data_IF_779647299097
#
_entry.id   IF_779647299097
#
_cell.length_a   1.000
_cell.length_b   1.000
_cell.length_c   1.000
_cell.angle_alpha   90.00
_cell.angle_beta   90.00
_cell.angle_gamma   90.00
#
_symmetry.space_group_name_H-M   'P 1'
#
loop_
_entity.id
_entity.type
_entity.pdbx_description
1 polymer ?
#
# COMPACT_ATOMS: atom_id res chain seq x y z
N UNK A 1 88.02 -1.68 -19.98
CA UNK A 1 87.22 -2.27 -20.11
C UNK A 1 85.96 -3.04 -19.31
N UNK A 2 85.24 -2.72 -19.30
CA UNK A 2 84.04 -3.75 -18.40
C UNK A 2 83.98 -4.62 -17.10
N UNK A 3 83.07 -4.46 -16.19
CA UNK A 3 81.49 -4.36 -16.41
C UNK A 3 80.74 -4.01 -14.75
N UNK A 4 80.06 -3.89 -14.16
CA UNK A 4 79.12 -4.09 -13.11
C UNK A 4 79.35 -3.18 -11.92
N UNK A 5 79.14 -2.07 -12.05
CA UNK A 5 77.85 -1.67 -10.73
C UNK A 5 76.92 -2.28 -10.42
N UNK A 6 76.82 -2.49 -9.19
CA UNK A 6 75.47 -3.14 -8.67
C UNK A 6 74.78 -1.80 -7.80
N UNK A 7 74.43 -0.75 -8.19
CA UNK A 7 73.76 -0.08 -7.25
C UNK A 7 72.07 -0.75 -6.38
N UNK A 8 71.84 -1.18 -5.08
CA UNK A 8 71.08 -1.61 -4.85
C UNK A 8 70.59 -0.14 -3.91
N UNK A 9 69.13 0.30 -4.32
CA UNK A 9 68.33 1.00 -4.03
C UNK A 9 67.12 -0.04 -2.87
N UNK A 10 67.27 0.71 -1.96
CA UNK A 10 66.33 0.53 -1.14
C UNK A 10 65.20 1.59 -0.73
N UNK A 11 64.04 0.95 -1.16
CA UNK A 11 62.70 1.83 -1.10
C UNK A 11 61.76 1.14 -0.32
N UNK A 12 62.10 1.95 0.63
CA UNK A 12 61.03 2.18 2.12
C UNK A 12 59.54 2.03 2.14
N UNK A 13 58.71 1.26 1.49
CA UNK A 13 57.42 1.65 1.21
C UNK A 13 56.98 1.66 2.81
N UNK A 14 56.29 2.61 3.01
CA UNK A 14 55.89 3.01 4.41
C UNK A 14 54.21 2.95 3.54
N UNK A 15 53.79 1.11 4.47
CA UNK A 15 52.32 0.81 4.39
C UNK A 15 51.81 1.44 5.78
N UNK A 16 51.16 3.25 5.26
CA UNK A 16 50.12 3.38 5.87
C UNK A 16 48.90 2.40 6.20
N UNK A 17 48.81 1.63 7.09
CA UNK A 17 47.50 0.91 8.08
C UNK A 17 46.50 2.16 8.24
N UNK A 18 45.73 2.73 7.61
CA UNK A 18 44.31 3.69 7.77
C UNK A 18 43.71 2.24 8.47
N UNK A 19 44.19 2.28 9.89
CA UNK A 19 42.42 1.83 10.38
C UNK A 19 41.65 2.51 9.84
N UNK A 20 40.86 1.70 9.13
CA UNK A 20 39.43 1.88 9.18
C UNK A 20 39.04 1.70 10.53
N UNK A 21 38.89 2.81 11.31
CA UNK A 21 37.84 3.23 12.37
C UNK A 21 36.17 2.80 12.03
N UNK A 22 35.70 1.79 11.71
CA UNK A 22 34.33 1.97 11.92
C UNK A 22 33.88 3.17 12.64
N UNK A 23 33.56 4.19 12.34
CA UNK A 23 32.66 5.54 12.46
C UNK A 23 31.86 4.92 13.47
N UNK A 24 31.74 4.96 15.18
CA UNK A 24 30.56 4.54 15.69
C UNK A 24 29.26 5.28 15.01
N UNK A 25 28.53 5.45 15.00
CA UNK A 25 26.74 5.48 14.63
C UNK A 25 26.79 6.90 15.67
N UNK A 26 27.18 7.93 14.89
CA UNK A 26 27.24 9.10 15.57
C UNK A 26 25.48 9.12 15.95
N UNK A 27 25.69 9.13 17.25
CA UNK A 27 24.40 9.73 18.06
C UNK A 27 24.16 11.15 18.34
N UNK A 28 22.55 11.36 17.97
CA UNK A 28 22.18 12.64 18.22
C UNK A 28 21.37 12.99 19.58
N UNK A 29 20.63 13.51 19.75
CA UNK A 29 19.70 14.20 21.06
C UNK A 29 18.90 15.50 20.58
N UNK A 30 17.18 15.20 20.38
CA UNK A 30 16.64 16.62 20.44
C UNK A 30 16.00 16.53 21.97
N UNK A 31 15.91 17.29 22.85
CA UNK A 31 14.84 17.59 23.74
C UNK A 31 13.77 18.63 23.69
N UNK A 32 12.70 18.56 24.53
CA UNK A 32 12.07 19.58 24.16
C UNK A 32 12.95 20.59 25.33
N UNK A 33 13.50 20.97 26.28
CA UNK A 33 14.75 21.29 27.07
C UNK A 33 15.78 21.98 26.52
N UNK A 34 15.88 21.29 25.39
CA UNK A 34 17.36 21.77 24.44
C UNK A 34 17.23 23.04 24.06
N UNK A 35 18.70 23.25 23.34
CA UNK A 35 18.87 24.47 23.00
C UNK A 35 19.43 24.00 21.38
N UNK A 36 19.10 24.49 20.39
CA UNK A 36 19.72 24.29 19.01
C UNK A 36 20.82 24.76 18.72
N UNK A 37 21.56 25.69 19.49
CA UNK A 37 23.11 26.12 19.23
C UNK A 37 24.05 24.82 20.05
N UNK A 38 23.38 23.82 20.55
CA UNK A 38 24.37 23.00 21.51
C UNK A 38 24.68 22.24 19.80
N UNK A 39 25.59 20.99 20.76
CA UNK A 39 26.29 20.13 19.50
C UNK A 39 25.21 18.98 19.40
N UNK A 40 23.84 18.62 19.67
CA UNK A 40 23.26 17.78 19.94
C UNK A 40 23.64 16.25 20.15
N UNK A 41 25.15 16.06 20.62
CA UNK A 41 26.03 14.72 20.66
C UNK A 41 25.51 13.94 22.14
N UNK A 42 25.08 14.82 23.37
CA UNK A 42 24.60 14.16 24.19
C UNK A 42 23.26 14.81 24.49
N UNK A 43 22.52 13.99 25.31
CA UNK A 43 20.89 14.32 26.01
C UNK A 43 20.94 15.72 27.06
N UNK A 44 22.41 15.56 27.64
CA UNK A 44 22.55 17.24 28.20
C UNK A 44 22.84 18.30 27.15
N UNK A 45 23.20 18.14 25.74
CA UNK A 45 23.60 19.27 24.58
C UNK A 45 22.70 18.68 23.57
N UNK A 46 21.42 18.30 23.87
CA UNK A 46 20.84 18.08 23.32
C UNK A 46 20.14 19.48 22.24
N UNK A 47 19.97 19.12 21.14
CA UNK A 47 18.86 19.97 20.34
C UNK A 47 17.84 19.98 20.86
N UNK A 48 17.02 21.20 20.20
CA UNK A 48 15.21 21.97 20.78
C UNK A 48 14.56 21.37 19.97
N UNK A 49 15.21 21.35 18.65
CA UNK A 49 13.82 21.27 17.67
C UNK A 49 14.18 20.00 16.86
N UNK A 50 13.11 19.54 16.87
CA UNK A 50 13.44 18.11 15.67
C UNK A 50 14.00 19.07 14.11
N UNK A 51 13.38 19.47 13.84
CA UNK A 51 14.10 20.66 12.23
C UNK A 51 15.36 21.04 12.58
N UNK A 52 16.30 20.84 13.82
CA UNK A 52 17.63 20.95 13.73
C UNK A 52 18.16 19.86 13.51
N UNK A 53 18.13 19.09 14.20
CA UNK A 53 18.17 17.81 13.21
C UNK A 53 18.05 16.99 12.36
N UNK A 54 16.90 17.78 11.71
CA UNK A 54 16.90 17.59 10.27
C UNK A 54 17.44 18.04 9.01
N UNK A 55 18.04 18.91 9.38
CA UNK A 55 19.14 19.97 8.63
C UNK A 55 20.64 19.71 8.84
N UNK A 56 21.07 19.07 10.22
CA UNK A 56 22.34 18.57 10.95
C UNK A 56 22.90 16.79 10.54
N UNK A 57 21.91 16.42 10.96
CA UNK A 57 22.28 14.89 11.01
C UNK A 57 22.73 14.69 9.96
N UNK A 58 24.11 13.22 9.99
CA UNK A 58 24.88 13.29 8.85
C UNK A 58 24.47 11.33 8.79
N UNK A 59 25.13 10.99 7.27
CA UNK A 59 24.89 9.45 7.16
C UNK A 59 25.19 8.65 8.06
N UNK A 60 24.20 7.74 8.66
CA UNK A 60 24.80 6.68 9.45
C UNK A 60 24.28 7.02 11.14
N UNK A 61 23.76 8.67 11.17
CA UNK A 61 23.64 8.59 12.79
C UNK A 61 22.03 8.26 13.03
N UNK A 62 22.22 8.45 13.85
CA UNK A 62 20.69 8.24 14.84
C UNK A 62 20.62 9.74 15.94
N UNK A 63 19.39 9.90 15.39
CA UNK A 63 19.01 10.76 16.16
C UNK A 63 17.55 10.53 17.23
N UNK A 64 18.17 10.79 18.62
CA UNK A 64 16.88 10.16 19.79
C UNK A 64 16.25 11.36 19.66
N UNK A 65 14.40 11.32 20.05
CA UNK A 65 13.96 12.45 19.90
C UNK A 65 13.12 11.65 21.53
N UNK A 66 13.76 12.96 22.63
CA UNK A 66 13.31 12.70 23.63
C UNK A 66 11.42 12.71 24.13
N UNK A 67 10.79 12.20 24.86
CA UNK A 67 9.49 12.20 24.91
C UNK A 67 8.78 14.02 25.80
N UNK A 68 7.71 13.98 24.63
CA UNK A 68 7.28 15.17 24.54
C UNK A 68 6.74 15.45 23.54
N UNK A 69 5.78 16.84 23.56
CA UNK A 69 4.90 17.54 22.14
C UNK A 69 5.99 18.31 21.77
N UNK A 70 6.29 18.37 20.30
CA UNK A 70 6.89 19.28 19.24
C UNK A 70 5.91 19.49 18.69
N UNK A 71 5.98 20.98 18.54
CA UNK A 71 4.82 21.80 17.58
C UNK A 71 5.48 22.24 16.56
N UNK A 72 5.90 21.50 15.50
CA UNK A 72 6.78 21.27 14.14
C UNK A 72 6.18 21.01 13.12
N UNK A 73 6.29 21.73 12.08
CA UNK A 73 6.57 21.47 10.60
C UNK A 73 7.80 20.49 10.01
N UNK A 74 8.18 19.45 9.43
CA UNK A 74 9.54 19.42 9.57
C UNK A 74 9.98 19.19 7.87
N UNK A 75 10.69 19.96 7.60
CA UNK A 75 11.60 19.68 6.21
C UNK A 75 12.64 18.42 6.41
N UNK A 76 12.60 17.27 5.70
CA UNK A 76 14.12 16.30 5.81
C UNK A 76 15.33 17.24 5.06
N UNK A 77 16.10 17.81 5.41
CA UNK A 77 17.26 18.16 4.61
C UNK A 77 18.50 16.80 4.33
N UNK A 78 18.15 16.27 5.21
CA UNK A 78 19.76 15.73 5.16
C UNK A 78 19.32 13.75 4.51
N UNK A 79 19.89 13.37 4.46
CA UNK A 79 20.14 12.09 3.88
C UNK A 79 21.01 10.93 3.99
N UNK A 80 20.71 9.96 4.34
CA UNK A 80 21.81 8.80 4.90
C UNK A 80 22.99 8.52 2.75
N UNK A 81 23.69 7.61 2.75
CA UNK A 81 23.70 6.97 1.99
C UNK A 81 24.55 5.17 1.95
N UNK A 82 24.59 4.88 0.85
CA UNK A 82 25.00 3.56 0.95
C UNK A 82 26.37 2.77 1.28
N UNK A 83 27.35 3.77 1.61
CA UNK A 83 28.42 3.93 2.19
C UNK A 83 28.40 3.85 4.08
N UNK A 84 27.53 4.90 4.39
CA UNK A 84 28.07 5.07 6.07
C UNK A 84 26.39 4.42 6.41
N UNK A 85 25.18 4.32 5.41
CA UNK A 85 23.64 4.01 6.20
C UNK A 85 22.70 4.63 6.06
N UNK A 86 21.45 4.51 6.73
CA UNK A 86 20.60 5.32 6.76
C UNK A 86 20.88 6.35 8.08
N UNK A 87 20.18 7.63 8.06
CA UNK A 87 19.82 8.41 8.84
C UNK A 87 18.74 8.10 9.89
N UNK A 88 18.74 7.57 10.92
CA UNK A 88 17.99 6.96 11.66
C UNK A 88 17.12 7.65 12.87
N UNK A 89 15.99 8.81 12.38
CA UNK A 89 14.93 9.43 13.81
C UNK A 89 14.10 8.75 14.20
N UNK A 90 14.09 8.40 15.45
CA UNK A 90 13.13 7.56 16.66
C UNK A 90 13.06 8.32 17.93
N UNK A 91 12.24 7.97 18.74
CA UNK A 91 11.69 8.25 19.84
C UNK A 91 12.98 7.29 20.57
N UNK A 92 13.33 8.33 21.78
CA UNK A 92 14.25 7.49 22.60
C UNK A 92 13.99 6.90 23.42
N UNK A 93 12.19 7.07 23.91
CA UNK A 93 11.19 5.99 24.22
C UNK A 93 10.35 5.46 23.67
N UNK A 94 10.09 4.43 23.38
CA UNK A 94 8.79 3.65 22.46
C UNK A 94 7.68 3.68 23.19
N UNK A 95 8.09 3.43 24.39
CA UNK A 95 6.64 3.21 25.12
C UNK A 95 6.41 5.04 25.77
N UNK A 96 6.73 5.62 25.75
CA UNK A 96 6.38 7.50 25.50
C UNK A 96 6.84 8.20 24.55
N UNK A 97 6.65 8.08 23.06
CA UNK A 97 6.76 8.54 22.06
C UNK A 97 7.09 9.90 22.08
N UNK A 98 7.61 10.46 21.14
CA UNK A 98 8.00 12.24 21.10
C UNK A 98 6.40 12.44 19.69
N UNK A 99 5.93 13.03 20.18
CA UNK A 99 4.38 12.98 19.60
C UNK A 99 5.18 14.74 18.86
N UNK A 100 4.85 14.73 17.27
CA UNK A 100 5.38 15.84 16.16
C UNK A 100 3.65 16.37 15.96
N UNK A 101 3.06 17.37 16.32
CA UNK A 101 2.01 18.04 16.64
C UNK A 101 1.94 19.34 15.47
N UNK A 102 1.04 19.02 14.69
CA UNK A 102 0.42 19.98 13.72
C UNK A 102 -0.33 21.05 14.74
N UNK A 103 -0.74 21.11 15.74
CA UNK A 103 -1.40 21.78 16.07
C UNK A 103 -1.26 23.45 16.25
N UNK A 104 -1.99 24.15 15.75
CA UNK A 104 -2.05 25.46 14.85
C UNK A 104 -0.38 26.04 14.00
N UNK A 105 -0.38 25.03 13.56
CA UNK A 105 0.57 24.71 12.20
C UNK A 105 0.31 25.31 11.18
N UNK A 106 1.07 26.31 10.47
CA UNK A 106 0.52 27.74 9.58
C UNK A 106 2.08 27.57 8.41
N UNK A 107 2.97 26.96 9.13
CA UNK A 107 4.18 26.95 8.45
C UNK A 107 4.32 25.49 7.02
N UNK A 108 3.94 26.10 5.90
CA UNK A 108 3.95 24.68 4.06
C UNK A 108 5.32 24.40 4.12
N UNK A 109 5.12 22.82 3.56
CA UNK A 109 6.48 22.88 3.18
C UNK A 109 6.61 23.07 1.86
N UNK A 110 7.80 23.17 1.37
CA UNK A 110 8.33 23.36 0.33
C UNK A 110 7.44 23.61 -1.21
N UNK A 111 6.68 22.57 -1.09
CA UNK A 111 5.45 22.08 -2.46
C UNK A 111 4.64 22.67 -2.33
N UNK A 112 4.25 23.90 -0.91
CA UNK A 112 3.21 25.26 -0.90
C UNK A 112 1.62 24.07 0.19
N UNK A 113 2.28 22.65 -0.02
CA UNK A 113 1.36 21.83 1.46
C UNK A 113 1.86 21.64 2.88
N UNK A 114 0.87 21.29 3.88
CA UNK A 114 1.15 21.67 5.29
C UNK A 114 1.47 20.01 5.72
N UNK A 115 2.68 19.80 6.08
CA UNK A 115 3.02 18.53 6.45
C UNK A 115 3.97 18.33 7.81
N UNK A 116 3.56 17.17 8.75
CA UNK A 116 4.46 17.20 9.84
C UNK A 116 5.67 16.70 9.40
N UNK A 117 5.42 15.58 8.40
CA UNK A 117 7.12 15.57 7.48
C UNK A 117 7.15 15.59 6.10
N UNK A 118 8.14 16.29 5.72
CA UNK A 118 8.27 16.34 4.47
C UNK A 118 9.96 16.21 3.91
N UNK A 119 9.64 15.29 3.23
CA UNK A 119 10.75 14.55 2.45
C UNK A 119 10.81 14.59 0.88
N UNK A 120 11.60 15.26 0.59
CA UNK A 120 11.87 15.53 -1.24
C UNK A 120 13.02 15.41 -1.57
N UNK A 121 13.28 14.23 -2.79
CA UNK A 121 14.40 14.09 -3.44
C UNK A 121 15.48 12.99 -2.26
N UNK A 122 15.22 12.75 -1.47
CA UNK A 122 15.73 11.80 -0.24
C UNK A 122 15.97 10.11 -0.51
N UNK A 123 17.17 9.42 0.02
CA UNK A 123 17.51 8.36 0.17
C UNK A 123 17.76 7.80 1.61
N UNK A 124 18.08 6.44 1.99
CA UNK A 124 18.42 6.08 3.22
C UNK A 124 18.26 6.94 4.58
N UNK A 125 17.03 6.41 4.91
CA UNK A 125 16.39 7.60 5.45
C UNK A 125 15.17 6.50 6.72
N UNK A 126 14.95 6.59 7.99
CA UNK A 126 14.26 5.61 8.65
C UNK A 126 13.82 6.75 9.70
N UNK A 127 12.30 6.54 9.54
CA UNK A 127 11.25 7.11 10.65
C UNK A 127 10.80 6.22 11.10
N UNK A 128 11.08 6.39 12.66
CA UNK A 128 10.58 5.19 13.20
C UNK A 128 10.29 5.67 14.91
N UNK A 129 8.96 5.26 15.28
CA UNK A 129 8.29 4.97 16.69
C UNK A 129 7.93 6.22 16.87
N UNK A 130 7.40 7.00 15.95
CA UNK A 130 6.95 8.33 16.23
C UNK A 130 5.47 8.51 16.07
N UNK A 131 4.54 9.15 16.96
CA UNK A 131 3.72 9.94 16.76
C UNK A 131 3.27 11.34 16.10
N UNK A 132 2.45 11.01 15.29
CA UNK A 132 2.60 12.53 14.11
C UNK A 132 0.91 12.55 14.50
N UNK A 133 0.50 13.91 14.82
CA UNK A 133 -1.04 14.21 15.07
C UNK A 133 -1.60 15.98 15.05
N UNK A 134 -2.93 15.40 15.39
CA UNK A 134 -3.45 16.71 15.04
C UNK A 134 -3.13 17.97 14.08
N UNK A 135 -2.83 18.04 12.65
CA UNK A 135 -3.16 18.33 12.14
C UNK A 135 -4.04 18.87 11.34
N UNK A 136 -4.49 20.36 11.10
CA UNK A 136 -5.23 20.39 10.17
C UNK A 136 -5.02 21.54 8.94
N UNK A 137 -5.77 20.92 7.95
CA UNK A 137 -5.26 22.02 6.23
C UNK A 137 -5.76 21.27 5.40
N UNK A 138 -6.17 22.38 4.51
CA UNK A 138 -6.69 22.04 3.20
C UNK A 138 -6.12 20.60 2.47
N UNK A 139 -4.94 20.78 2.26
CA UNK A 139 -3.75 19.95 1.69
C UNK A 139 -2.60 19.88 2.33
N UNK A 140 -3.08 18.46 2.76
CA UNK A 140 -1.57 18.79 4.28
C UNK A 140 -1.53 16.78 4.69
N UNK A 141 -0.54 16.41 5.21
CA UNK A 141 -0.10 14.81 5.80
C UNK A 141 0.91 15.09 6.53
N UNK A 142 0.41 13.94 7.44
CA UNK A 142 1.42 13.40 8.45
C UNK A 142 2.53 13.01 7.87
N UNK A 143 2.94 12.15 7.00
CA UNK A 143 3.99 12.29 6.14
C UNK A 143 4.12 12.82 4.79
N UNK A 144 4.71 13.55 4.22
CA UNK A 144 4.61 13.63 2.70
C UNK A 144 6.46 13.18 2.00
N UNK A 145 6.28 12.04 0.80
CA UNK A 145 7.51 12.03 0.28
C UNK A 145 6.80 12.50 -1.17
N UNK A 146 8.14 13.62 -1.43
CA UNK A 146 8.04 13.72 -3.13
C UNK A 146 9.29 13.77 -4.00
N UNK A 147 9.30 12.90 -5.02
CA UNK A 147 10.10 12.88 -5.88
C UNK A 147 11.20 11.09 -5.72
N UNK A 148 12.24 11.22 -6.35
CA UNK A 148 12.81 10.10 -6.65
C UNK A 148 13.71 9.62 -5.09
N UNK A 149 14.47 8.54 -5.34
CA UNK A 149 14.47 8.33 -3.98
C UNK A 149 14.88 6.34 -4.05
N UNK A 150 15.83 6.45 -2.68
CA UNK A 150 15.66 4.48 -2.22
C UNK A 150 15.86 4.77 -1.20
N UNK A 151 15.31 3.74 -0.12
CA UNK A 151 15.71 2.85 0.54
C UNK A 151 14.90 4.20 2.08
N UNK A 152 13.93 4.30 1.76
CA UNK A 152 13.05 5.15 2.83
C UNK A 152 12.45 3.79 3.54
N UNK A 153 12.22 3.91 5.03
CA UNK A 153 11.72 3.43 5.56
C UNK A 153 10.53 4.14 6.86
N UNK A 154 9.58 4.34 6.61
CA UNK A 154 8.63 4.78 7.96
C UNK A 154 7.89 3.57 8.59
N UNK A 155 8.32 3.22 10.11
CA UNK A 155 8.17 1.81 10.72
C UNK A 155 7.60 2.40 12.02
N UNK A 156 6.68 1.65 12.30
CA UNK A 156 5.77 1.55 14.37
C UNK A 156 5.28 3.50 14.00
N UNK A 157 4.63 3.98 13.34
CA UNK A 157 4.48 5.42 13.13
C UNK A 157 2.85 5.04 14.06
N UNK A 158 2.83 6.51 14.27
CA UNK A 158 1.25 6.51 14.62
C UNK A 158 0.66 7.45 14.60
N UNK A 159 -0.39 7.45 13.31
CA UNK A 159 -0.63 9.35 12.70
C UNK A 159 -2.06 9.50 12.75
N UNK A 160 -2.35 10.06 13.68
CA UNK A 160 -3.69 10.62 13.45
C UNK A 160 -4.51 12.24 13.50
N UNK A 161 -5.25 11.98 13.85
CA UNK A 161 -6.37 13.62 13.75
C UNK A 161 -5.43 14.73 12.84
N UNK A 162 -5.61 13.82 11.29
CA UNK A 162 -5.11 14.64 10.21
C UNK A 162 -6.55 15.38 9.56
N UNK A 163 -6.86 16.00 8.93
CA UNK A 163 -8.07 16.56 9.22
C UNK A 163 -8.11 18.04 8.38
N UNK A 164 -9.44 18.32 8.09
CA UNK A 164 -9.72 19.72 6.93
C UNK A 164 -9.24 19.75 5.67
N UNK A 165 -9.67 18.42 4.57
CA UNK A 165 -9.34 17.90 3.14
C UNK A 165 -10.85 18.40 2.93
N UNK A 166 -10.49 18.32 1.43
CA UNK A 166 -11.93 19.06 0.46
C UNK A 166 -11.75 18.15 -0.68
N UNK A 167 -12.51 18.95 -1.89
CA UNK A 167 -12.11 18.78 -3.21
C UNK A 167 -11.22 19.01 -3.98
N UNK A 168 -10.54 20.12 -3.09
CA UNK A 168 -9.09 20.76 -4.12
C UNK A 168 -8.29 20.20 -3.14
N UNK A 169 -8.04 19.53 -2.52
CA UNK A 169 -6.64 18.79 -1.26
C UNK A 169 -7.13 18.05 -0.19
N UNK A 170 -6.36 16.80 0.13
CA UNK A 170 -7.04 15.94 1.31
C UNK A 170 -5.97 15.83 2.57
N UNK A 171 -6.77 15.96 3.54
CA UNK A 171 -5.63 15.51 4.64
C UNK A 171 -5.36 14.05 4.81
N UNK A 172 -4.06 13.77 4.23
CA UNK A 172 -3.43 12.24 4.13
C UNK A 172 -2.87 12.14 5.08
N UNK A 173 -2.93 10.67 5.57
CA UNK A 173 -1.71 9.93 6.80
C UNK A 173 -0.45 9.69 6.21
N UNK A 174 -0.09 8.97 4.92
CA UNK A 174 0.83 9.18 3.91
C UNK A 174 0.95 9.43 2.80
N UNK A 175 1.28 10.54 2.30
CA UNK A 175 1.48 10.91 0.87
C UNK A 175 3.01 10.69 0.31
N UNK A 176 2.92 10.06 -1.49
CA UNK A 176 4.10 9.27 -1.48
C UNK A 176 3.96 9.90 -3.22
N UNK A 177 4.64 11.07 -3.81
CA UNK A 177 4.25 11.55 -4.94
C UNK A 177 5.74 11.52 -5.80
N UNK A 178 5.32 10.56 -6.87
CA UNK A 178 7.02 10.52 -7.89
C UNK A 178 6.60 10.67 -9.25
N UNK A 179 6.36 12.04 -9.69
CA UNK A 179 6.18 12.51 -11.18
C UNK A 179 7.34 12.10 -11.85
N UNK A 180 8.54 11.91 -11.35
CA UNK A 180 9.71 12.15 -12.27
C UNK A 180 9.51 10.76 -13.03
N UNK A 181 9.73 11.33 -14.37
CA UNK A 181 9.80 10.01 -15.44
C UNK A 181 11.10 9.22 -15.60
N UNK A 182 12.25 9.97 -14.85
CA UNK A 182 13.62 9.37 -15.11
C UNK A 182 14.21 8.62 -13.72
N UNK A 183 13.83 8.78 -12.81
CA UNK A 183 14.26 8.66 -11.62
C UNK A 183 12.69 8.32 -10.52
N UNK A 184 12.77 6.61 -10.41
CA UNK A 184 12.24 5.91 -9.41
C UNK A 184 12.38 6.50 -7.83
N UNK A 185 11.26 6.44 -7.36
CA UNK A 185 11.45 6.25 -5.87
C UNK A 185 11.20 4.42 -5.75
N UNK A 186 12.49 4.01 -4.94
CA UNK A 186 12.50 2.46 -4.77
C UNK A 186 12.60 2.22 -3.44
N UNK A 187 11.83 0.55 -3.22
CA UNK A 187 12.44 0.51 -1.77
C UNK A 187 12.02 0.91 -0.86
N UNK A 188 10.80 1.74 -0.97
CA UNK A 188 9.94 2.14 0.53
C UNK A 188 9.14 1.30 1.18
N UNK A 189 9.68 1.16 2.30
CA UNK A 189 8.66 0.38 3.39
C UNK A 189 8.34 1.13 4.19
N UNK A 190 6.88 0.89 4.76
CA UNK A 190 6.27 1.24 5.42
C UNK A 190 5.15 0.44 6.07
N UNK A 191 6.05 0.00 7.62
CA UNK A 191 5.91 -1.10 8.17
C UNK A 191 5.18 -1.31 9.81
N UNK A 192 4.12 -1.38 9.69
CA UNK A 192 3.37 -1.85 11.58
C UNK A 192 3.07 -0.06 11.99
N UNK A 193 2.65 0.70 11.18
CA UNK A 193 2.13 1.41 11.24
C UNK A 193 0.20 1.63 11.01
N UNK A 194 0.02 2.98 12.73
CA UNK A 194 -1.32 2.66 12.73
C UNK A 194 -1.68 3.92 12.40
N UNK A 195 -2.68 4.24 11.17
CA UNK A 195 -3.30 5.35 10.89
C UNK A 195 -4.98 5.20 10.91
N UNK A 196 -5.27 6.81 11.38
CA UNK A 196 -6.51 6.44 11.57
C UNK A 196 -7.00 7.91 12.18
N UNK A 197 -8.91 7.99 12.18
CA UNK A 197 -9.05 9.54 12.43
C UNK A 197 -8.77 10.53 11.56
N UNK A 198 -8.08 10.46 9.88
CA UNK A 198 -8.18 11.22 9.16
C UNK A 198 -9.13 11.53 8.05
N UNK A 199 -9.10 13.07 7.48
CA UNK A 199 -10.02 13.35 6.74
C UNK A 199 -9.25 13.39 4.76
N UNK A 200 -8.95 12.24 4.56
CA UNK A 200 -8.32 12.60 2.93
C UNK A 200 -9.14 13.20 2.36
N UNK A 201 -10.94 13.27 2.24
CA UNK A 201 -11.29 13.81 1.69
C UNK A 201 -11.66 13.26 0.09
N UNK A 202 -10.79 13.91 -1.02
CA UNK A 202 -11.11 13.04 -2.33
C UNK A 202 -9.63 13.00 -2.64
N UNK A 203 -8.61 12.59 -1.58
CA UNK A 203 -7.34 12.11 -2.13
C UNK A 203 -7.54 10.51 -0.80
N UNK A 204 -6.32 9.88 -0.90
CA UNK A 204 -6.42 8.78 -0.10
C UNK A 204 -5.81 8.81 1.18
N UNK A 205 -5.77 7.82 2.24
CA UNK A 205 -5.41 7.79 3.78
C UNK A 205 -3.57 7.84 3.65
N UNK A 206 -3.51 6.55 2.86
CA UNK A 206 -1.85 5.87 2.11
C UNK A 206 -1.59 5.91 0.80
N UNK A 207 -1.36 6.70 0.18
CA UNK A 207 -1.11 6.74 -0.98
C UNK A 207 0.14 6.86 -2.00
N UNK A 208 0.39 6.15 -2.54
CA UNK A 208 1.83 6.20 -3.53
C UNK A 208 1.10 6.16 -4.59
N UNK A 209 1.66 7.16 -5.55
CA UNK A 209 0.97 7.71 -6.60
C UNK A 209 2.30 8.09 -7.40
N UNK A 210 2.37 7.46 -8.16
CA UNK A 210 3.78 7.85 -9.48
C UNK A 210 4.43 6.24 -9.77
N UNK A 211 5.91 7.20 -10.34
CA UNK A 211 7.04 6.03 -10.55
C UNK A 211 7.77 5.49 -9.39
N UNK A 212 6.69 4.68 -8.65
CA UNK A 212 7.16 3.83 -7.42
C UNK A 212 7.41 2.45 -8.01
N UNK A 213 8.17 2.26 -7.17
CA UNK A 213 8.40 0.27 -7.34
C UNK A 213 9.43 0.15 -6.39
N UNK A 214 9.00 -1.36 -6.08
CA UNK A 214 9.76 -2.31 -5.08
C UNK A 214 9.58 -2.48 -3.69
N UNK A 215 8.15 -1.53 -3.30
CA UNK A 215 7.74 -1.23 -2.17
C UNK A 215 7.47 -2.09 -1.50
N UNK A 216 7.04 -1.98 0.26
CA UNK A 216 6.76 -2.67 0.74
C UNK A 216 5.23 -1.89 1.96
N UNK A 217 4.01 -2.03 1.51
CA UNK A 217 3.31 -1.52 2.91
C UNK A 217 2.57 -3.10 3.52
N UNK A 218 3.36 -2.94 4.97
CA UNK A 218 3.17 -4.34 5.59
C UNK A 218 2.56 -4.32 7.28
N UNK A 219 2.03 -4.88 7.51
CA UNK A 219 1.62 -5.09 9.00
C UNK A 219 0.73 -3.70 9.81
N UNK A 220 0.13 -2.84 8.71
CA UNK A 220 0.05 -1.60 8.72
C UNK A 220 -1.57 -1.76 9.38
N UNK A 221 -1.80 -1.19 10.03
CA UNK A 221 -3.56 -0.80 10.55
C UNK A 221 -3.77 0.38 9.98
N UNK A 222 -5.10 0.51 9.09
CA UNK A 222 -5.72 1.79 8.59
C UNK A 222 -6.95 1.98 9.04
N UNK A 223 -7.61 2.73 9.54
CA UNK A 223 -8.84 2.77 9.96
C UNK A 223 -9.79 4.18 10.02
N UNK A 224 -10.80 4.44 10.14
CA UNK A 224 -11.99 5.28 10.05
C UNK A 224 -11.29 6.51 9.63
N UNK A 225 -11.35 6.19 8.26
CA UNK A 225 -11.01 7.35 7.13
C UNK A 225 -12.21 7.88 6.42
N UNK A 226 -12.06 9.13 6.06
CA UNK A 226 -13.85 9.15 5.33
C UNK A 226 -13.49 9.08 3.76
N UNK A 227 -12.64 8.42 3.59
CA UNK A 227 -12.15 7.92 1.72
C UNK A 227 -11.17 7.00 1.91
N UNK A 228 -10.80 6.41 0.97
CA UNK A 228 -10.15 5.18 0.73
C UNK A 228 -8.97 5.19 1.56
N UNK A 229 -8.37 3.64 2.07
CA UNK A 229 -7.69 3.81 2.73
C UNK A 229 -6.27 3.36 2.16
N UNK A 230 -6.03 2.34 1.58
CA UNK A 230 -4.72 2.57 0.65
C UNK A 230 -4.96 2.20 -0.77
N UNK A 231 -4.30 3.28 -1.16
CA UNK A 231 -4.43 3.14 -2.88
C UNK A 231 -2.77 3.19 -3.55
N UNK A 232 -2.82 2.68 -4.54
CA UNK A 232 -1.77 2.45 -5.77
C UNK A 232 -1.85 2.56 -6.63
N UNK A 233 -1.07 3.80 -7.28
CA UNK A 233 -1.61 4.56 -8.17
C UNK A 233 -0.63 4.87 -9.24
N UNK A 234 -1.15 4.26 -10.48
CA UNK A 234 -0.12 4.17 -12.16
C UNK A 234 -1.11 4.51 -13.72
N UNK A 235 -1.93 4.90 -13.38
CA UNK A 235 -2.86 5.57 -14.44
C UNK A 235 -2.85 6.96 -14.58
N UNK A 236 -2.10 7.74 -14.12
CA UNK A 236 -2.41 9.11 -14.33
C UNK A 236 -2.20 9.59 -15.51
N UNK A 237 -3.07 10.86 -15.87
CA UNK A 237 -2.80 11.09 -17.31
C UNK A 237 -1.41 11.81 -17.42
N UNK A 238 -0.50 12.53 -16.35
CA UNK A 238 0.37 13.16 -16.67
C UNK A 238 1.98 11.75 -16.18
N UNK A 239 1.77 11.16 -15.93
CA UNK A 239 2.73 9.82 -15.86
C UNK A 239 2.95 9.09 -16.87
N UNK A 240 2.19 9.05 -17.74
CA UNK A 240 2.64 8.13 -19.16
C UNK A 240 3.17 7.04 -18.97
N UNK A 241 3.84 5.60 -18.93
CA UNK A 241 3.29 4.81 -18.46
C UNK A 241 3.98 4.17 -17.25
N UNK A 242 4.06 5.43 -16.28
CA UNK A 242 5.12 5.29 -15.45
C UNK A 242 3.80 4.96 -14.42
N UNK A 243 4.01 4.25 -13.00
CA UNK A 243 3.20 4.22 -11.66
C UNK A 243 3.79 3.17 -10.80
N UNK A 244 3.00 2.98 -9.85
CA UNK A 244 2.75 2.45 -8.60
C UNK A 244 3.21 0.96 -9.09
N UNK A 245 4.30 -0.04 -8.78
CA UNK A 245 4.88 -1.43 -9.42
C UNK A 245 4.85 -2.48 -8.38
N UNK A 246 6.10 -3.75 -9.12
CA UNK A 246 6.34 -4.27 -8.69
C UNK A 246 6.59 -4.53 -7.07
N UNK A 247 5.50 -4.68 -5.98
CA UNK A 247 5.55 -3.85 -4.84
C UNK A 247 4.65 -5.02 -4.06
N UNK A 248 4.52 -4.92 -2.54
CA UNK A 248 4.11 -5.69 -1.80
C UNK A 248 2.92 -5.08 -0.97
N UNK A 249 1.19 -5.43 -0.89
CA UNK A 249 0.55 -4.69 0.50
C UNK A 249 0.14 -6.29 1.15
N UNK A 250 0.60 -6.29 2.56
CA UNK A 250 0.54 -7.29 3.23
C UNK A 250 0.31 -7.75 4.62
N UNK A 251 -0.35 -8.16 5.13
CA UNK A 251 -0.61 -8.31 6.67
C UNK A 251 -1.12 -7.45 7.25
N UNK A 252 -2.17 -6.33 6.37
CA UNK A 252 -2.26 -5.05 7.06
C UNK A 252 -3.81 -5.08 7.05
N UNK A 253 -4.26 -4.83 8.22
CA UNK A 253 -5.86 -4.89 9.05
C UNK A 253 -6.26 -3.08 8.50
N UNK A 254 -7.33 -3.17 7.60
CA UNK A 254 -8.07 -1.97 6.95
C UNK A 254 -9.67 -1.80 7.17
N UNK A 255 -10.04 -1.13 7.83
CA UNK A 255 -11.71 -0.91 8.41
C UNK A 255 -12.34 0.64 8.49
N UNK A 256 -13.64 0.25 8.34
CA UNK A 256 -14.46 1.45 8.59
C UNK A 256 -13.48 2.87 7.68
N UNK A 257 -13.72 2.48 6.24
CA UNK A 257 -13.29 3.52 5.65
C UNK A 257 -14.78 3.69 4.43
N UNK A 258 -15.11 4.68 4.70
CA UNK A 258 -16.35 5.49 4.44
C UNK A 258 -16.49 6.49 3.73
N UNK A 259 -16.60 6.54 2.24
CA UNK A 259 -16.13 8.31 1.40
C UNK A 259 -17.23 9.17 2.09
N UNK A 260 -16.65 10.40 2.48
CA UNK A 260 -17.66 11.06 2.56
C UNK A 260 -18.33 11.85 1.89
N UNK A 261 -18.36 11.46 0.28
CA UNK A 261 -19.09 12.23 -1.07
C UNK A 261 -19.83 11.46 -1.12
N UNK A 262 -19.44 9.85 -1.96
CA UNK A 262 -20.26 9.19 -2.25
C UNK A 262 -20.17 7.67 -2.35
N UNK A 263 -19.99 7.33 -0.66
CA UNK A 263 -19.95 6.00 -0.81
C UNK A 263 -19.15 5.26 -1.81
N UNK A 264 -17.57 5.36 -2.16
CA UNK A 264 -17.01 4.62 -3.08
C UNK A 264 -16.19 4.31 -2.41
N UNK A 265 -15.60 4.41 -1.96
CA UNK A 265 -13.99 4.09 -1.18
C UNK A 265 -13.76 2.76 -0.25
N UNK A 266 -13.08 2.74 -1.43
CA UNK A 266 -12.20 0.77 -1.29
C UNK A 266 -11.15 1.22 -0.22
N UNK A 267 -11.16 -0.18 0.50
CA UNK A 267 -10.46 -0.51 1.88
C UNK A 267 -9.38 -0.64 1.13
N UNK A 268 -8.71 -0.99 0.03
CA UNK A 268 -7.82 -1.29 -0.86
C UNK A 268 -7.55 -1.05 -2.05
N UNK A 269 -7.24 -0.32 -2.65
CA UNK A 269 -7.46 0.14 -4.29
C UNK A 269 -5.84 -0.18 -4.61
N UNK A 270 -6.03 0.14 -6.23
CA UNK A 270 -4.90 0.03 -7.06
C UNK A 270 -5.28 0.69 -8.39
N UNK A 271 -5.17 1.93 -8.52
CA UNK A 271 -5.96 2.65 -9.45
C UNK A 271 -4.73 2.66 -11.13
N UNK A 272 -4.87 1.97 -11.60
CA UNK A 272 -3.53 1.28 -12.69
C UNK A 272 -2.31 1.10 -12.70
N UNK A 273 -1.83 0.68 -11.19
CA UNK A 273 -1.12 -0.11 -10.72
C UNK A 273 -0.15 -1.18 -11.48
N UNK A 274 0.86 -2.08 -11.42
CA UNK A 274 1.37 -3.19 -11.49
C UNK A 274 2.39 -4.02 -11.09
N UNK A 275 1.82 -5.10 -11.29
CA UNK A 275 3.12 -6.34 -10.85
C UNK A 275 2.78 -6.34 -9.56
N UNK A 276 1.29 -6.48 -8.55
CA UNK A 276 1.33 -5.60 -6.90
C UNK A 276 1.21 -7.02 -6.47
N UNK A 277 1.59 -7.05 -5.38
CA UNK A 277 1.57 -8.62 -4.75
C UNK A 277 0.54 -7.94 -3.32
N UNK A 278 -0.82 -8.20 -2.89
CA UNK A 278 -1.97 -7.80 -2.52
C UNK A 278 -2.17 -9.10 -1.77
N UNK A 279 -1.67 -9.54 -0.44
CA UNK A 279 -1.91 -10.41 0.17
C UNK A 279 -1.96 -10.63 1.24
N UNK A 280 -2.73 -11.83 2.26
CA UNK A 280 -3.08 -11.73 3.74
C UNK A 280 -3.20 -10.95 4.13
N UNK A 281 -4.34 -9.73 4.08
CA UNK A 281 -4.76 -8.32 4.43
C UNK A 281 -6.46 -8.90 5.32
N UNK A 282 -6.98 -8.15 5.82
CA UNK A 282 -8.35 -8.00 6.70
C UNK A 282 -8.86 -6.93 5.83
N UNK A 283 -9.39 -7.14 5.25
CA UNK A 283 -10.36 -5.66 5.08
C UNK A 283 -12.12 -5.85 5.41
N UNK A 284 -12.58 -4.78 5.97
CA UNK A 284 -14.04 -4.85 6.41
C UNK A 284 -14.30 -3.67 6.91
N UNK A 285 -15.77 -3.79 7.39
CA UNK A 285 -16.94 -2.50 7.34
C UNK A 285 -16.38 -1.51 6.48
N UNK A 286 -16.03 -1.62 4.99
CA UNK A 286 -15.98 -0.38 4.09
C UNK A 286 -16.63 -0.56 3.13
N UNK A 287 -16.99 0.97 2.64
CA UNK A 287 -17.77 1.40 1.37
C UNK A 287 -17.56 -0.09 0.44
N UNK A 288 -16.25 -0.25 0.07
CA UNK A 288 -15.93 -1.53 -0.55
C UNK A 288 -14.55 -2.20 -0.10
N UNK A 289 -13.85 -3.66 -0.56
CA UNK A 289 -13.14 -4.17 0.20
C UNK A 289 -12.26 -3.73 -0.61
N UNK A 290 -11.85 -5.33 -1.61
CA UNK A 290 -10.06 -5.11 -2.00
C UNK A 290 -10.68 -4.56 -4.06
N UNK A 291 -10.24 -2.97 -4.44
CA UNK A 291 -10.61 -2.74 -5.57
C UNK A 291 -9.27 -3.03 -6.67
N UNK A 292 -9.42 -3.53 -7.22
CA UNK A 292 -8.29 -3.03 -8.35
C UNK A 292 -9.14 -2.54 -9.66
N UNK A 293 -8.50 -1.41 -9.72
CA UNK A 293 -8.89 -0.54 -11.17
C UNK A 293 -8.12 0.18 -11.99
N UNK A 294 -8.68 0.89 -12.99
CA UNK A 294 -7.80 1.61 -13.52
C UNK A 294 -8.78 2.59 -14.38
N UNK A 295 -8.50 4.27 -13.96
CA UNK A 295 -9.97 5.50 -13.91
C UNK A 295 -9.62 5.99 -15.14
N UNK A 296 -8.25 5.69 -16.15
CA UNK A 296 -7.88 6.55 -17.27
C UNK A 296 -8.27 5.69 -18.26
N UNK A 297 -8.94 6.07 -19.36
CA UNK A 297 -8.78 6.18 -20.55
C UNK A 297 -7.67 5.09 -21.21
N UNK A 298 -7.20 4.15 -21.81
CA UNK A 298 -5.92 3.35 -22.33
C UNK A 298 -5.36 3.05 -21.40
N UNK A 299 -5.84 3.48 -19.93
CA UNK A 299 -4.50 2.61 -18.92
C UNK A 299 -4.52 0.93 -18.66
N UNK A 300 -3.65 0.48 -18.08
CA UNK A 300 -4.18 -1.34 -18.00
C UNK A 300 -3.59 -1.08 -16.10
N UNK A 301 -4.35 -1.75 -14.92
CA UNK A 301 -3.88 -2.32 -14.46
C UNK A 301 -3.62 -3.57 -14.21
N UNK A 302 -2.59 -4.14 -14.03
CA UNK A 302 -1.73 -6.00 -15.20
C UNK A 302 -0.98 -6.55 -13.97
N UNK A 303 -0.72 -7.61 -14.21
CA UNK A 303 0.33 -8.70 -13.49
C UNK A 303 -0.21 -8.30 -11.56
N UNK A 304 -1.61 -8.15 -11.39
CA UNK A 304 -2.13 -7.97 -10.19
C UNK A 304 -1.70 -9.57 -9.39
N UNK A 305 -1.55 -9.68 -8.54
CA UNK A 305 -1.78 -10.99 -7.42
C UNK A 305 -2.49 -10.79 -6.24
N UNK A 306 -3.78 -10.86 -6.32
CA UNK A 306 -4.21 -10.70 -4.71
C UNK A 306 -4.58 -12.26 -4.39
N UNK A 307 -4.53 -12.26 -3.28
CA UNK A 307 -4.27 -13.63 -2.92
C UNK A 307 -4.48 -13.86 -1.54
N UNK A 308 -4.88 -14.96 -0.30
CA UNK A 308 -4.90 -14.94 0.80
C UNK A 308 -5.57 -13.97 1.92
N UNK A 309 -6.66 -13.12 1.47
CA UNK A 309 -7.07 -12.15 2.05
C UNK A 309 -7.73 -12.51 2.73
N UNK A 310 -8.94 -12.11 3.83
CA UNK A 310 -10.08 -11.89 4.44
C UNK A 310 -10.41 -10.77 4.27
N UNK A 311 -11.75 -10.59 3.42
CA UNK A 311 -12.70 -9.97 3.02
C UNK A 311 -13.82 -10.17 3.37
N UNK A 312 -14.36 -9.14 4.18
CA UNK A 312 -15.94 -9.34 5.19
C UNK A 312 -16.62 -8.02 5.94
N UNK A 313 -17.68 -7.95 5.60
CA UNK A 313 -18.60 -7.16 5.85
C UNK A 313 -18.66 -5.74 5.42
N UNK A 314 -18.03 -5.42 4.08
CA UNK A 314 -18.05 -4.37 3.42
C UNK A 314 -19.62 -4.04 2.92
N UNK A 315 -19.84 -2.66 3.08
CA UNK A 315 -21.05 -2.22 2.22
C UNK A 315 -21.33 -2.75 1.52
N UNK A 316 -20.83 -2.99 0.18
CA UNK A 316 -20.72 -3.32 -0.90
C UNK A 316 -20.00 -4.61 -1.04
N UNK A 317 -19.43 -4.65 -2.61
CA UNK A 317 -18.63 -6.09 -2.75
C UNK A 317 -17.38 -5.81 -1.88
N UNK A 318 -16.93 -7.07 -1.93
CA UNK A 318 -15.72 -7.34 -1.04
C UNK A 318 -14.44 -7.49 -2.10
N UNK A 319 -14.58 -8.41 -3.53
CA UNK A 319 -13.73 -7.96 -4.26
C UNK A 319 -14.25 -7.37 -5.42
N UNK A 320 -13.69 -6.03 -5.74
CA UNK A 320 -13.93 -5.22 -7.48
C UNK A 320 -12.92 -5.56 -7.66
N UNK A 321 -12.99 -5.64 -9.72
CA UNK A 321 -11.99 -5.70 -10.59
C UNK A 321 -12.15 -4.99 -11.71
N UNK A 322 -11.53 -4.22 -13.01
CA UNK A 322 -12.08 -3.55 -13.50
C UNK A 322 -12.70 -2.37 -13.40
N UNK A 323 -12.42 -1.29 -14.67
CA UNK A 323 -12.72 0.05 -15.09
C UNK A 323 -14.28 -0.08 -15.01
N UNK A 324 -14.65 1.09 -14.32
CA UNK A 324 -16.65 1.13 -14.60
C UNK A 324 -17.24 1.03 -15.22
N UNK A 325 -16.26 1.61 -16.23
CA UNK A 325 -17.17 1.77 -18.19
C UNK A 325 -16.16 1.34 -18.97
N UNK A 326 -16.52 1.64 -20.37
CA UNK A 326 -15.23 1.44 -21.61
C UNK A 326 -14.95 2.07 -22.03
N UNK A 327 -15.28 3.61 -20.98
CA UNK A 327 -13.93 4.64 -21.06
C UNK A 327 -13.19 4.97 -19.93
N UNK A 328 -13.26 3.89 -19.34
CA UNK A 328 -12.16 3.83 -18.49
C UNK A 328 -10.90 2.34 -18.99
N UNK A 329 -9.83 2.28 -18.05
CA UNK A 329 -8.78 1.25 -17.92
C UNK A 329 -9.39 -0.31 -17.84
N UNK A 330 -8.51 -0.57 -18.26
CA UNK A 330 -8.87 -1.96 -18.12
C UNK A 330 -7.39 -2.55 -16.81
N UNK A 331 -8.37 -3.91 -16.34
CA UNK A 331 -7.56 -5.01 -15.52
C UNK A 331 -7.12 -5.84 -16.48
N UNK A 332 -6.32 -6.68 -16.40
CA UNK A 332 -5.87 -7.71 -17.13
C UNK A 332 -4.45 -8.66 -16.63
N UNK A 333 -4.29 -9.69 -17.04
CA UNK A 333 -3.48 -10.64 -16.84
C UNK A 333 -3.32 -11.15 -15.36
N UNK A 334 -4.08 -11.08 -14.31
CA UNK A 334 -4.27 -10.84 -13.11
C UNK A 334 -5.08 -12.08 -12.49
N UNK A 335 -4.21 -11.99 -10.83
CA UNK A 335 -5.05 -13.40 -10.78
C UNK A 335 -5.71 -13.14 -9.28
N UNK A 336 -6.61 -14.08 -8.73
CA UNK A 336 -7.55 -13.40 -7.88
C UNK A 336 -7.55 -14.94 -6.52
N UNK A 337 -6.95 -14.99 -6.31
CA UNK A 337 -7.26 -16.60 -5.36
C UNK A 337 -6.75 -16.58 -4.25
N UNK A 338 -7.30 -18.01 -3.61
CA UNK A 338 -7.37 -18.33 -1.93
C UNK A 338 -8.10 -17.63 -1.61
N UNK A 339 -8.99 -16.22 -1.91
CA UNK A 339 -9.13 -15.45 -0.82
C UNK A 339 -10.41 -15.87 -0.13
N UNK A 340 -10.56 -15.60 0.97
CA UNK A 340 -11.89 -15.58 1.80
C UNK A 340 -12.97 -14.50 1.85
N UNK A 341 -13.65 -14.43 0.91
CA UNK A 341 -15.16 -13.59 1.30
C UNK A 341 -16.12 -13.69 1.71
N UNK A 342 -16.93 -13.20 2.51
CA UNK A 342 -17.54 -13.46 3.97
C UNK A 342 -18.84 -12.68 3.48
N UNK A 343 -19.77 -13.03 3.93
CA UNK A 343 -20.98 -11.32 3.93
C UNK A 343 -20.57 -9.78 3.88
N UNK A 344 -19.81 -9.78 2.60
CA UNK A 344 -19.69 -8.68 1.78
C UNK A 344 -21.13 -8.19 1.18
N UNK A 345 -21.58 -7.25 0.99
CA UNK A 345 -23.02 -6.47 0.39
C UNK A 345 -23.68 -6.38 1.13
N UNK A 346 -23.24 -5.94 2.65
CA UNK A 346 -24.09 -6.02 3.90
C UNK A 346 -25.23 -4.50 2.96
N UNK A 347 -25.18 -3.91 2.62
CA UNK A 347 -26.15 -3.00 1.86
C UNK A 347 -27.12 -3.50 0.94
N UNK A 348 -26.98 -5.00 0.60
CA UNK A 348 -28.12 -5.19 -0.58
C UNK A 348 -27.73 -4.54 -1.79
N UNK A 349 -27.23 -4.21 -2.27
CA UNK A 349 -26.67 -3.27 -3.77
C UNK A 349 -27.14 -4.50 -4.75
N UNK A 350 -26.68 -5.49 -4.39
CA UNK A 350 -26.78 -7.12 -5.78
C UNK A 350 -25.56 -6.89 -6.25
N UNK A 351 -24.44 -6.05 -5.80
CA UNK A 351 -23.26 -6.87 -6.38
C UNK A 351 -22.97 -7.76 -6.14
N UNK A 352 -23.30 -8.34 -4.49
CA UNK A 352 -22.50 -9.90 -4.11
C UNK A 352 -21.08 -9.50 -3.75
N UNK A 353 -20.37 -10.71 -3.43
CA UNK A 353 -19.45 -10.80 -2.90
C UNK A 353 -17.79 -10.63 -4.03
N UNK A 354 -18.30 -10.62 -5.43
CA UNK A 354 -17.35 -10.26 -6.36
C UNK A 354 -17.73 -9.46 -7.42
N UNK A 355 -17.68 -8.32 -8.37
CA UNK A 355 -18.04 -7.57 -9.04
C UNK A 355 -16.70 -7.63 -9.94
N UNK A 356 -17.32 -7.82 -11.20
CA UNK A 356 -16.45 -7.76 -12.87
C UNK A 356 -16.80 -6.38 -13.89
N UNK A 357 -16.07 -5.52 -13.74
CA UNK A 357 -16.75 -4.50 -14.60
C UNK A 357 -15.59 -4.52 -16.22
N UNK A 358 -14.88 -3.96 -16.45
CA UNK A 358 -14.03 -4.11 -18.23
C UNK A 358 -12.82 -4.60 -17.56
N UNK A 359 -13.10 -6.03 -17.48
CA UNK A 359 -11.50 -7.02 -17.18
C UNK A 359 -11.21 -7.36 -18.12
N UNK A 360 -10.24 -7.90 -18.71
CA UNK A 360 -10.23 -9.55 -19.41
C UNK A 360 -8.92 -10.05 -18.90
N UNK A 361 -9.08 -11.76 -19.31
CA UNK A 361 -7.64 -12.70 -19.52
C UNK A 361 -6.96 -12.43 -17.92
N UNK A 362 -7.89 -12.28 -17.23
CA UNK A 362 -8.01 -13.22 -15.73
C UNK A 362 -7.97 -13.83 -14.96
N UNK A 363 -7.80 -14.54 -14.10
CA UNK A 363 -7.92 -15.75 -13.43
C UNK A 363 -8.38 -15.51 -11.95
N UNK A 364 -9.99 -15.95 -11.17
CA UNK A 364 -10.68 -15.82 -10.08
C UNK A 364 -10.16 -17.30 -9.71
N UNK A 365 -9.66 -17.72 -8.78
CA UNK A 365 -9.61 -19.52 -8.46
C UNK A 365 -9.46 -19.38 -6.98
N UNK A 366 -9.94 -20.57 -6.80
CA UNK A 366 -9.79 -21.10 -5.20
C UNK A 366 -10.22 -20.07 -4.06
N UNK A 367 -11.00 -19.35 -4.18
CA UNK A 367 -11.28 -18.61 -3.05
C UNK A 367 -12.69 -19.17 -2.47
N UNK A 368 -12.88 -18.86 -0.98
CA UNK A 368 -13.88 -19.55 -0.25
C UNK A 368 -14.86 -18.46 -0.23
N UNK A 369 -16.06 -18.73 -0.47
CA UNK A 369 -17.37 -17.45 -0.43
C UNK A 369 -18.41 -17.84 0.33
N UNK A 370 -18.91 -16.94 1.26
CA UNK A 370 -19.69 -17.08 1.95
C UNK A 370 -20.66 -15.80 1.21
N UNK A 371 -21.46 -15.80 0.87
CA UNK A 371 -22.63 -14.66 0.53
C UNK A 371 -23.51 -14.15 1.98
N UNK A 372 -24.02 -12.95 2.25
CA UNK A 372 -25.02 -12.77 2.94
C UNK A 372 -26.53 -13.33 2.22
N UNK A 373 -26.77 -12.86 2.97
CA UNK A 373 -28.88 -13.69 3.15
C UNK A 373 -29.17 -13.60 1.55
N UNK A 374 -28.55 -12.90 0.49
CA UNK A 374 -28.85 -12.59 -0.34
C UNK A 374 -28.77 -13.72 -1.60
N UNK A 375 -27.31 -14.42 -1.17
CA UNK A 375 -26.87 -14.99 -1.66
C UNK A 375 -25.68 -14.98 -3.31
N UNK A 376 -25.75 -13.68 -3.18
CA UNK A 376 -25.59 -12.65 -4.54
C UNK A 376 -23.93 -13.17 -4.57
N UNK A 377 -23.49 -13.93 -5.55
CA UNK A 377 -21.79 -14.53 -5.57
C UNK A 377 -20.69 -13.41 -6.25
N UNK A 378 -21.76 -13.64 -7.59
CA UNK A 378 -20.60 -13.06 -8.60
C UNK A 378 -21.80 -11.71 -9.15
N UNK A 379 -21.45 -10.40 -9.91
CA UNK A 379 -22.24 -10.08 -10.65
C UNK A 379 -20.73 -9.45 -11.72
N UNK A 380 -21.23 -9.58 -13.34
CA UNK A 380 -20.14 -9.36 -14.14
C UNK A 380 -20.83 -8.32 -14.55
N UNK A 381 -20.54 -7.33 -14.83
CA UNK A 381 -21.11 -6.15 -16.33
C UNK A 381 -20.75 -6.48 -17.80
N UNK A 382 -21.82 -6.62 -18.09
CA UNK A 382 -21.81 -6.37 -19.55
C UNK A 382 -20.66 -5.68 -20.82
N UNK A 383 -20.30 -4.67 -20.16
CA UNK A 383 -19.14 -3.70 -20.24
C UNK A 383 -17.87 -3.89 -20.58
N UNK A 384 -17.36 -5.21 -20.16
CA UNK A 384 -16.29 -5.51 -20.28
C UNK A 384 -15.32 -7.31 -19.52
N UNK A 385 -16.43 -7.95 -19.27
CA UNK A 385 -15.86 -9.46 -18.51
C UNK A 385 -15.68 -10.35 -19.26
N UNK A 386 -14.61 -9.82 -20.37
CA UNK A 386 -14.07 -11.03 -21.34
C UNK A 386 -12.79 -11.80 -20.91
N UNK A 387 -13.29 -12.97 -21.37
CA UNK A 387 -11.95 -13.77 -21.44
C UNK A 387 -11.13 -14.18 -19.74
N UNK A 388 -12.15 -13.96 -18.76
CA UNK A 388 -11.82 -14.07 -17.72
C UNK A 388 -12.78 -15.53 -17.44
N UNK A 389 -11.33 -16.07 -16.43
CA UNK A 389 -12.04 -17.54 -15.82
C UNK A 389 -12.04 -17.67 -14.49
N UNK A 390 -13.09 -18.28 -14.16
CA UNK A 390 -13.23 -18.15 -12.49
C UNK A 390 -13.56 -19.94 -12.69
N UNK A 391 -12.84 -20.50 -11.66
CA UNK A 391 -12.77 -22.32 -11.37
C UNK A 391 -12.28 -22.32 -9.82
N UNK A 392 -12.79 -23.66 -9.21
CA UNK A 392 -12.48 -23.99 -8.13
C UNK A 392 -13.09 -23.08 -6.95
N UNK A 393 -14.19 -22.33 -6.97
CA UNK A 393 -14.20 -21.86 -5.52
C UNK A 393 -14.83 -22.78 -5.00
N UNK A 394 -14.98 -22.53 -3.52
CA UNK A 394 -15.72 -23.14 -2.60
C UNK A 394 -16.88 -21.80 -2.05
N UNK A 395 -17.85 -22.32 -2.62
CA UNK A 395 -18.86 -21.46 -1.79
C UNK A 395 -20.12 -22.15 -0.61
N UNK A 396 -20.19 -21.25 0.04
CA UNK A 396 -21.01 -21.34 1.47
C UNK A 396 -22.43 -21.04 1.42
N UNK A 397 -23.44 -21.08 0.52
CA UNK A 397 -24.79 -20.83 0.83
C UNK A 397 -25.18 -20.23 2.43
N UNK A 398 -25.57 -19.31 2.17
CA UNK A 398 -25.67 -18.34 3.22
C UNK A 398 -27.64 -18.63 3.95
N UNK A 399 -28.40 -18.73 4.84
CA UNK A 399 -29.72 -19.27 4.91
C UNK A 399 -30.12 -20.10 5.62
N UNK A 400 -31.29 -20.57 6.07
CA UNK A 400 -32.02 -21.67 6.60
C UNK A 400 -32.18 -22.25 5.10
N UNK A 401 -31.86 -23.43 4.78
CA UNK A 401 -32.07 -24.35 4.00
C UNK A 401 -31.34 -24.19 3.05
N UNK A 402 -30.26 -23.33 3.30
CA UNK A 402 -29.40 -22.35 1.66
C UNK A 402 -28.40 -24.03 1.26
N UNK A 403 -28.92 -24.37 0.03
CA UNK A 403 -28.11 -25.05 -0.93
C UNK A 403 -27.96 -24.53 -2.34
N UNK A 404 -26.91 -25.58 -2.57
CA UNK A 404 -26.55 -24.98 -4.44
C UNK A 404 -27.41 -23.61 -5.24
N UNK A 405 -28.73 -24.23 -4.77
CA UNK A 405 -30.11 -23.67 -5.73
C UNK A 405 -30.13 -22.06 -5.23
N UNK A 406 -29.68 -21.53 -4.02
CA UNK A 406 -30.06 -20.12 -3.52
C UNK A 406 -28.57 -19.52 -3.95
N UNK A 407 -27.73 -20.14 -4.74
CA UNK A 407 -26.79 -18.95 -4.69
C UNK A 407 -27.24 -18.24 -6.31
N UNK A 408 -26.58 -17.02 -6.85
CA UNK A 408 -27.02 -15.87 -7.48
C UNK A 408 -25.53 -15.56 -7.99
N UNK A 409 -25.76 -16.00 -9.25
CA UNK A 409 -24.62 -15.59 -10.59
C UNK A 409 -25.48 -14.52 -11.46
N UNK A 410 -25.28 -13.04 -11.16
CA UNK A 410 -25.32 -11.94 -12.88
C UNK A 410 -24.31 -12.11 -13.36
N UNK A 411 -24.83 -12.49 -15.06
CA UNK A 411 -23.48 -12.45 -15.87
C UNK A 411 -24.32 -12.07 -17.15
N UNK A 412 -23.80 -10.75 -17.46
CA UNK A 412 -24.19 -9.70 -18.76
C UNK A 412 -25.74 -9.67 -17.94
N UNK A 413 -26.56 -9.45 -19.06
CA UNK A 413 -27.98 -9.37 -18.85
C UNK A 413 -28.73 -10.71 -18.22
N UNK A 414 -28.03 -11.92 -17.48
CA UNK A 414 -28.19 -12.81 -17.41
C UNK A 414 -28.39 -13.22 -16.05
N UNK A 415 -29.13 -13.75 -14.83
CA UNK A 415 -29.31 -14.23 -13.99
C UNK A 415 -29.42 -15.55 -13.60
N UNK A 416 -28.06 -16.39 -13.28
CA UNK A 416 -28.24 -17.87 -12.93
C UNK A 416 -28.60 -18.38 -11.34
N UNK A 417 -29.34 -19.03 -11.35
CA UNK A 417 -29.67 -19.18 -10.31
C UNK A 417 -29.05 -20.73 -9.85
N UNK A 418 -28.41 -21.15 -8.86
CA UNK A 418 -27.76 -22.25 -9.00
C UNK A 418 -26.42 -22.59 -9.07
N UNK A 419 -25.80 -22.72 -8.78
CA UNK A 419 -24.26 -22.93 -9.80
C UNK A 419 -24.34 -24.04 -10.92
N UNK A 420 -25.26 -25.09 -10.85
CA UNK A 420 -25.39 -25.84 -12.17
C UNK A 420 -26.16 -25.74 -13.06
N UNK A 421 -26.56 -24.63 -13.20
CA UNK A 421 -27.68 -23.68 -13.87
C UNK A 421 -26.22 -22.19 -14.85
N UNK A 422 -25.40 -22.35 -13.82
CA UNK A 422 -24.44 -21.18 -14.53
C UNK A 422 -23.15 -22.02 -14.73
N UNK A 423 -23.20 -22.99 -14.61
CA UNK A 423 -21.92 -23.61 -15.37
C UNK A 423 -22.36 -24.32 -16.55
N UNK A 424 -23.82 -25.10 -16.74
CA UNK A 424 -24.40 -24.90 -17.96
C UNK A 424 -23.93 -24.26 -18.93
N UNK A 425 -24.65 -23.15 -18.77
CA UNK A 425 -24.80 -21.88 -19.53
C UNK A 425 -23.44 -21.38 -19.85
N UNK A 426 -22.77 -21.22 -18.99
CA UNK A 426 -21.15 -20.20 -19.17
C UNK A 426 -19.99 -20.93 -19.30
N UNK A 427 -19.95 -22.68 -19.09
CA UNK A 427 -18.70 -23.42 -19.13
C UNK A 427 -17.52 -22.91 -17.70
N UNK A 428 -18.58 -21.99 -17.08
CA UNK A 428 -17.70 -21.22 -15.91
C UNK A 428 -17.14 -22.68 -14.68
N UNK A 429 -16.28 -22.07 -13.72
CA UNK A 429 -16.93 -23.11 -11.96
C UNK A 429 -17.16 -24.56 -12.20
N UNK A 430 -16.01 -25.30 -13.52
CA UNK A 430 -16.58 -27.04 -13.79
C UNK A 430 -15.95 -27.60 -12.85
N UNK A 431 -15.13 -26.48 -11.57
CA UNK A 431 -14.65 -27.61 -10.44
C UNK A 431 -14.73 -27.15 -9.34
N UNK A 432 -15.94 -26.24 -9.47
CA UNK A 432 -16.23 -25.85 -7.71
C UNK A 432 -16.91 -26.61 -6.91
N UNK A 433 -16.85 -25.94 -5.49
CA UNK A 433 -17.19 -26.91 -4.35
C UNK A 433 -18.77 -26.27 -3.76
N UNK A 434 -19.80 -26.83 -3.15
CA UNK A 434 -20.81 -26.67 -2.71
C UNK A 434 -20.42 -27.23 -1.10
N UNK A 435 -20.48 -26.34 -0.12
CA UNK A 435 -20.10 -26.99 1.30
C UNK A 435 -21.11 -26.17 1.80
N UNK A 436 -21.43 -27.33 3.16
CA UNK A 436 -22.77 -26.98 3.77
C UNK A 436 -21.53 -26.09 5.09
N UNK A 437 -21.60 -24.73 5.75
CA UNK A 437 -21.72 -23.85 6.83
C UNK A 437 -22.06 -24.05 8.17
N UNK A 438 -20.65 -25.28 8.85
CA UNK A 438 -21.24 -25.58 10.27
C UNK A 438 -20.90 -24.36 10.60
N UNK A 439 -21.46 -24.03 11.60
CA UNK A 439 -21.50 -22.72 12.50
C UNK A 439 -20.48 -21.61 12.45
N UNK A 440 -20.67 -20.53 11.94
CA UNK A 440 -19.64 -19.43 11.79
C UNK A 440 -18.02 -19.42 11.35
N UNK A 441 -17.40 -20.90 10.50
CA UNK A 441 -16.19 -20.25 10.31
C UNK A 441 -16.36 -21.17 8.71
N UNK A 442 -15.88 -20.51 7.99
CA UNK A 442 -15.29 -20.78 6.42
C UNK A 442 -13.60 -21.12 6.27
N UNK A 443 -13.39 -22.22 6.36
CA UNK A 443 -11.66 -22.44 6.12
C UNK A 443 -11.08 -22.42 5.01
N UNK A 444 -10.02 -21.45 4.83
CA UNK A 444 -8.76 -21.80 3.90
C UNK A 444 -9.50 -23.07 3.03
N UNK A 445 -9.39 -22.98 1.35
CA UNK A 445 -9.14 -24.13 0.82
C UNK A 445 -8.08 -24.97 1.32
N UNK A 446 -8.14 -26.64 1.36
CA UNK A 446 -7.10 -27.10 1.59
C UNK A 446 -5.94 -27.34 0.57
N UNK A 447 -5.02 -26.82 1.39
CA UNK A 447 -3.23 -26.98 0.36
C UNK A 447 -3.04 -28.25 0.34
N UNK A 448 -3.81 -28.79 -0.96
CA UNK A 448 -3.53 -29.97 -1.64
C UNK A 448 -2.73 -29.47 -3.29
N UNK A 449 -1.12 -29.61 -2.87
CA UNK A 449 -0.05 -29.62 -4.00
C UNK A 449 -0.29 -28.79 -5.04
N UNK A 450 -0.47 -27.44 -5.11
CA UNK A 450 -0.62 -26.46 -6.35
C UNK A 450 0.77 -26.62 -7.22
N UNK A 451 1.27 -27.54 -7.76
CA UNK A 451 1.59 -27.12 -9.00
C UNK A 451 1.28 -25.97 -9.71
N UNK A 452 2.58 -25.23 -10.02
CA UNK A 452 2.29 -23.96 -10.87
C UNK A 452 1.67 -24.33 -12.35
N UNK A 453 0.24 -24.52 -12.44
CA UNK A 453 -0.01 -24.75 -14.56
C UNK A 453 0.84 -23.94 -15.28
N UNK A 454 2.37 -23.62 -15.12
CA UNK A 454 3.33 -23.10 -16.22
C UNK A 454 3.36 -24.54 -17.15
N UNK A 455 3.23 -24.46 -17.99
CA UNK A 455 2.62 -25.38 -19.35
C UNK A 455 1.59 -25.62 -19.46
N UNK A 456 0.60 -24.86 -20.51
CA UNK A 456 0.24 -25.25 -21.94
C UNK A 456 -0.52 -24.40 -22.63
N UNK A 457 0.30 -22.71 -23.12
CA UNK A 457 -0.31 -22.41 -24.05
C UNK A 457 1.13 -21.61 -24.76
N UNK A 458 1.66 -22.52 -25.31
CA UNK A 458 2.09 -22.21 -26.81
C UNK A 458 1.60 -23.23 -27.62
N UNK A 459 0.77 -23.36 -28.06
CA UNK A 459 0.02 -24.55 -29.19
C UNK A 459 -1.33 -23.84 -29.73
N UNK A 460 -1.59 -22.75 -29.94
CA UNK A 460 -2.33 -21.91 -30.82
C UNK A 460 -2.14 -20.91 -32.09
N UNK A 461 -0.81 -20.34 -32.08
CA UNK A 461 -0.29 -19.26 -33.09
C UNK A 461 0.42 -20.32 -34.25
N UNK A 462 -0.71 -20.81 -34.89
CA UNK A 462 -0.58 -21.47 -36.11
C UNK A 462 -2.13 -21.83 -37.14
N UNK A 463 -2.27 -21.15 -38.02
CA UNK A 463 -3.32 -21.40 -38.94
C UNK A 463 -4.53 -20.79 -38.50
N UNK A 464 -5.03 -19.57 -38.38
CA UNK A 464 -5.29 -19.23 -40.12
C UNK A 464 -5.36 -17.31 -40.15
#
# INVERSE_FOLDING_TARGET
MNMNSKVLVYIWVYIIFHYAIADENQLYYVMNSGNDDNSGTTQTNAWRTIQKAASKAIAGSTVYIGPGTYYETITILVQGNLFNGSITFTSLMPGNPAIISGENATVASPDGTLNLIYIENKSYLNIINLELANLKGSECSGVRIVGGGTRIELRNLHIHNILGGGKTGGAMAITVYNKNQETSLSKLIIDNCTLHDCEPAWSEALTLNGNIELFQVTNNRVYNMNNIGIDFIGGESDMGALGARSGQCYYNTVWNIHSSYDSSAAGIYVDGGSDINIGKNEVYNSDAGIEIGAENQGRIASGMVVHENYIHDNDKAGLLFGGYDFERGRVIDSTFQNNRLENNDVKHTEAGEIVVSFASNNFVYSNAIKPNIKNTILTVDQIGGLDNVFNRQSYYPNGLNANESNLIFNWGNQQYRGLSAFQNATQQELQASVLSSKAGSIRYPSMLCILPLIITFIASAKAY
#
